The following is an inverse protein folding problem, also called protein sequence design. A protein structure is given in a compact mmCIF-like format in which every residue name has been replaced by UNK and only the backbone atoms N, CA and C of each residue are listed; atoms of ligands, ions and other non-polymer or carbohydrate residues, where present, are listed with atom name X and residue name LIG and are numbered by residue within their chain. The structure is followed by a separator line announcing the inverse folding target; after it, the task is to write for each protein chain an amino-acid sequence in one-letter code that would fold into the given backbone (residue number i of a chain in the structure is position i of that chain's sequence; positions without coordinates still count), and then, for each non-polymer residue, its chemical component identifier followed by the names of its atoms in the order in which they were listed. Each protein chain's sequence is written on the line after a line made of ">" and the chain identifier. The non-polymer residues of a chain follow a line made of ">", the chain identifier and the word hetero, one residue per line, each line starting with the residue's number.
data_IF_851316547160
#
_entry.id   IF_851316547160
#
_cell.length_a   1.000
_cell.length_b   1.000
_cell.length_c   1.000
_cell.angle_alpha   90.00
_cell.angle_beta   90.00
_cell.angle_gamma   90.00
#
_symmetry.space_group_name_H-M   'P 1'
#
loop_
_entity.id
_entity.type
_entity.pdbx_description
1 polymer ?
#
# COMPACT_ATOMS: atom_id res chain seq x y z
N UNK A 1 -8.91 -6.22 3.20
CA UNK A 1 -8.37 -6.23 1.89
C UNK A 1 -6.77 -5.97 1.81
N UNK A 2 -6.15 -6.84 1.20
CA UNK A 2 -4.59 -6.93 0.58
C UNK A 2 -3.97 -5.84 -0.25
N UNK A 3 -3.71 -5.06 -0.89
CA UNK A 3 -3.43 -4.19 -1.64
C UNK A 3 -1.93 -4.48 -2.05
N UNK A 4 -1.68 -4.57 -3.00
CA UNK A 4 0.10 -4.80 -3.48
C UNK A 4 0.37 -3.83 -4.70
N UNK A 5 1.50 -3.14 -3.83
CA UNK A 5 1.87 -2.21 -5.37
C UNK A 5 3.36 -2.37 -5.56
N UNK A 6 3.82 -2.32 -6.60
CA UNK A 6 4.99 -2.36 -7.64
C UNK A 6 5.62 -0.87 -7.73
N UNK A 7 6.87 -0.89 -7.92
CA UNK A 7 7.76 0.43 -8.66
C UNK A 7 8.91 0.64 -8.42
N UNK A 8 9.66 1.00 -9.21
CA UNK A 8 11.57 1.80 -8.94
C UNK A 8 11.12 2.79 -7.72
N UNK A 9 10.75 3.76 -7.44
CA UNK A 9 10.82 4.51 -6.86
C UNK A 9 9.27 4.27 -5.89
N UNK A 10 10.29 4.21 -4.22
CA UNK A 10 9.60 3.93 -3.14
C UNK A 10 8.37 4.87 -3.00
N UNK A 11 9.15 6.64 -3.27
CA UNK A 11 7.65 7.01 -2.75
C UNK A 11 6.42 7.49 -3.54
N UNK A 12 6.79 7.43 -5.27
CA UNK A 12 6.10 7.51 -6.08
C UNK A 12 4.95 6.21 -5.84
N UNK A 13 5.70 4.94 -5.06
CA UNK A 13 5.23 3.44 -4.96
C UNK A 13 3.94 3.55 -4.18
N UNK A 14 4.60 4.77 -2.76
CA UNK A 14 3.54 4.43 -1.70
C UNK A 14 2.39 6.06 -1.71
N UNK A 15 2.60 6.74 -1.99
CA UNK A 15 1.78 8.03 -2.98
C UNK A 15 0.60 7.07 -3.78
N UNK A 16 0.74 6.42 -4.71
CA UNK A 16 0.08 5.67 -5.15
C UNK A 16 -0.72 4.68 -4.54
N UNK A 17 0.08 3.85 -3.43
CA UNK A 17 -0.75 3.01 -2.58
C UNK A 17 -1.83 3.70 -1.94
N UNK A 18 -1.62 5.15 -1.10
CA UNK A 18 -2.38 5.83 -0.82
C UNK A 18 -3.85 6.24 -1.11
N UNK A 19 -3.37 6.50 -2.75
CA UNK A 19 -4.01 7.30 -3.32
C UNK A 19 -5.37 5.99 -3.45
N UNK A 20 -5.15 5.29 -4.00
CA UNK A 20 -5.73 3.79 -4.03
C UNK A 20 -6.77 3.27 -2.83
N UNK A 21 -6.12 3.79 -1.41
CA UNK A 21 -6.89 3.37 -0.15
C UNK A 21 -8.08 4.63 -0.04
N UNK A 22 -9.19 3.27 -0.31
CA UNK A 22 -10.63 3.72 -0.48
C UNK A 22 -11.35 4.46 1.00
N UNK A 23 -11.84 5.49 0.84
CA UNK A 23 -12.05 6.45 1.95
C UNK A 23 -12.70 5.76 3.16
N UNK A 24 -13.53 4.18 2.84
CA UNK A 24 -14.38 3.55 4.27
C UNK A 24 -13.18 2.19 4.79
N UNK A 25 -11.94 2.71 4.15
CA UNK A 25 -10.55 1.85 4.71
C UNK A 25 -9.82 2.20 5.20
N UNK A 26 -9.49 2.15 6.45
CA UNK A 26 -7.72 2.77 7.13
C UNK A 26 -6.95 1.55 6.79
N UNK A 27 -5.68 1.99 6.97
CA UNK A 27 -4.53 0.79 6.87
C UNK A 27 -4.04 0.54 8.42
N UNK A 28 -3.83 -0.72 8.13
CA UNK A 28 -3.97 -1.29 9.61
C UNK A 28 -2.02 -2.08 9.47
N UNK A 29 -1.81 -2.61 8.53
CA UNK A 29 -0.33 -2.95 8.50
C UNK A 29 0.23 -2.42 7.29
N UNK A 30 1.40 -2.00 7.19
CA UNK A 30 1.94 -1.59 5.61
C UNK A 30 3.65 -2.02 5.97
N UNK A 31 4.21 -2.64 5.10
CA UNK A 31 5.18 -3.67 4.73
C UNK A 31 5.84 -2.98 3.40
N UNK A 32 7.11 -2.64 3.38
CA UNK A 32 7.48 -2.18 2.74
C UNK A 32 8.58 -3.35 2.55
N UNK A 33 9.19 -3.85 0.80
CA UNK A 33 10.09 -4.56 0.31
C UNK A 33 10.99 -4.11 -0.74
N UNK A 34 12.06 -4.63 -0.89
CA UNK A 34 12.58 -4.52 -2.17
C UNK A 34 13.14 -6.07 -2.63
N UNK A 35 12.92 -5.85 -3.98
CA UNK A 35 13.14 -7.64 -4.14
C UNK A 35 13.23 -7.38 -5.56
N UNK A 36 13.99 -7.70 -6.74
CA UNK A 36 14.22 -7.92 -8.30
C UNK A 36 14.28 -6.02 -8.54
N UNK A 37 15.27 -5.59 -7.89
CA UNK A 37 15.20 -4.25 -8.08
C UNK A 37 13.89 -3.21 -8.32
N UNK A 38 13.38 -3.45 -7.49
CA UNK A 38 11.77 -2.72 -7.20
C UNK A 38 11.03 -2.97 -5.88
N UNK A 39 10.55 -1.69 -5.49
CA UNK A 39 10.11 -1.49 -4.13
C UNK A 39 8.76 -2.11 -4.37
N UNK A 40 8.21 -3.02 -3.40
CA UNK A 40 6.81 -3.96 -3.16
C UNK A 40 6.67 -3.54 -1.82
N UNK A 41 5.33 -2.92 -2.03
CA UNK A 41 4.45 -1.82 -0.84
C UNK A 41 3.24 -3.05 -0.60
N UNK A 42 3.57 -3.52 0.51
CA UNK A 42 2.23 -4.55 1.15
C UNK A 42 0.90 -3.84 1.77
N UNK A 43 -0.12 -3.57 0.92
CA UNK A 43 -0.86 -2.82 2.25
C UNK A 43 -2.20 -3.58 2.52
N UNK A 44 -2.29 -3.64 4.01
CA UNK A 44 -3.81 -4.00 4.54
C UNK A 44 -4.45 -3.51 4.90
N UNK A 45 -5.47 -3.13 4.49
CA UNK A 45 -6.86 -2.65 4.76
C UNK A 45 -8.02 -3.29 5.48
N UNK A 46 -8.55 -2.40 6.54
CA UNK A 46 -9.94 -2.90 7.28
C UNK A 46 -10.59 -2.01 7.24
N UNK A 47 -12.44 -2.36 6.98
CA UNK A 47 -13.27 -1.81 6.76
C UNK A 47 -13.64 -0.60 8.16
N UNK A 48 -13.89 0.61 8.09
CA UNK A 48 -13.59 1.29 9.16
C UNK A 48 -15.72 0.93 8.89
N UNK A 49 -15.85 0.40 10.48
CA UNK A 49 -17.29 0.02 10.64
C UNK A 49 -17.17 1.86 11.37
N UNK A 50 -19.13 1.73 10.41
CA UNK A 50 -19.40 3.34 11.01
C UNK A 50 -20.34 3.01 12.13
#
# INVERSE_FOLDING_TARGET
>A
MINIFHGEDLDQTFENACAHTLANYQVKDCKVNFINNEYVIVVKTEKVAV
#
